data_IF_499045270193
#
_entry.id   IF_499045270193
#
_cell.length_a   1.000
_cell.length_b   1.000
_cell.length_c   1.000
_cell.angle_alpha   90.00
_cell.angle_beta   90.00
_cell.angle_gamma   90.00
#
_symmetry.space_group_name_H-M   'P 1'
#
loop_
_entity.id
_entity.type
_entity.pdbx_description
1 polymer ?
#
# COMPACT_ATOMS: atom_id res chain seq x y z
N UNK A 1 -7.37 -0.02 20.02
CA UNK A 1 -6.13 0.67 19.77
C UNK A 1 -5.64 0.24 18.15
N UNK A 2 -5.15 1.48 17.76
CA UNK A 2 -4.95 1.21 16.12
C UNK A 2 -3.58 0.84 16.00
N UNK A 3 -3.00 -0.04 15.40
CA UNK A 3 -1.68 -0.41 15.26
C UNK A 3 -1.36 0.52 13.99
N UNK A 4 -0.64 1.68 14.19
CA UNK A 4 0.23 2.62 13.64
C UNK A 4 1.34 1.94 13.05
N UNK A 5 1.39 1.87 11.86
CA UNK A 5 2.60 1.19 11.04
C UNK A 5 3.64 2.60 10.86
N UNK A 6 4.74 2.37 11.79
CA UNK A 6 5.85 3.24 11.31
C UNK A 6 6.95 2.61 10.75
N UNK A 7 7.06 3.29 9.25
CA UNK A 7 8.46 3.31 8.72
C UNK A 7 9.38 4.02 9.15
N UNK A 8 10.72 3.11 9.89
CA UNK A 8 12.32 3.85 9.91
C UNK A 8 12.18 4.73 9.17
N UNK A 9 13.18 5.97 9.51
CA UNK A 9 13.85 6.96 8.72
C UNK A 9 14.82 6.45 8.94
N UNK A 10 15.37 6.70 7.78
CA UNK A 10 17.15 6.95 7.29
C UNK A 10 17.19 8.17 7.14
N UNK A 11 18.72 8.32 7.45
CA UNK A 11 19.25 9.64 6.84
C UNK A 11 20.20 9.35 5.60
N UNK A 12 19.96 9.80 4.38
CA UNK A 12 21.02 9.73 3.24
C UNK A 12 22.60 9.85 3.23
N UNK A 13 23.16 10.79 4.17
CA UNK A 13 24.28 11.23 4.66
C UNK A 13 24.85 9.94 5.30
N UNK A 14 24.11 9.75 6.54
CA UNK A 14 25.08 8.72 7.49
C UNK A 14 24.83 7.24 6.81
N UNK A 15 23.17 7.03 6.63
CA UNK A 15 23.04 5.41 6.40
C UNK A 15 22.07 5.28 4.74
N UNK A 16 23.36 5.71 4.29
CA UNK A 16 23.05 5.92 2.82
C UNK A 16 21.94 4.58 1.90
N UNK A 17 22.57 2.96 2.16
CA UNK A 17 22.04 2.09 1.40
C UNK A 17 20.84 2.04 2.54
N UNK A 18 20.45 1.46 3.47
CA UNK A 18 19.08 2.03 4.65
C UNK A 18 18.34 2.68 3.87
N UNK A 19 18.84 3.70 3.25
CA UNK A 19 17.61 5.04 2.94
C UNK A 19 17.15 4.42 1.40
N UNK A 20 18.41 4.03 0.60
CA UNK A 20 17.63 3.67 -0.62
C UNK A 20 17.02 2.73 -0.82
N UNK A 21 17.08 1.50 0.23
CA UNK A 21 16.32 0.43 0.31
C UNK A 21 14.98 0.73 1.18
N UNK A 22 14.83 1.98 1.48
CA UNK A 22 13.49 2.33 2.00
C UNK A 22 12.77 2.76 1.32
N UNK A 23 13.24 3.80 0.30
CA UNK A 23 13.03 4.51 -0.65
C UNK A 23 12.09 3.69 -2.05
N UNK A 24 12.49 2.59 -1.90
CA UNK A 24 13.02 1.55 -2.92
C UNK A 24 11.31 0.55 -2.87
N UNK A 25 11.87 0.32 -1.31
CA UNK A 25 10.51 -0.29 -0.63
C UNK A 25 9.01 0.41 -0.71
N UNK A 26 8.95 1.57 -0.41
CA UNK A 26 8.25 2.51 -0.44
C UNK A 26 7.22 2.50 -1.63
N UNK A 27 8.18 3.01 -2.75
CA UNK A 27 7.75 3.68 -3.77
C UNK A 27 8.15 3.09 -5.78
N UNK A 28 9.08 1.95 -5.76
CA UNK A 28 9.02 0.56 -6.11
C UNK A 28 7.83 -0.23 -6.31
N UNK A 29 7.45 -0.35 -7.52
CA UNK A 29 6.01 -1.67 -7.29
C UNK A 29 6.36 -2.84 -7.88
N UNK A 30 7.11 -3.45 -6.34
CA UNK A 30 8.07 -5.32 -6.15
C UNK A 30 6.68 -6.04 -5.84
N UNK A 31 6.85 -7.09 -5.99
CA UNK A 31 5.96 -8.33 -5.75
C UNK A 31 6.58 -9.52 -5.26
N UNK A 32 8.29 -8.63 -4.76
CA UNK A 32 8.89 -9.60 -3.74
C UNK A 32 10.36 -8.77 -3.61
N UNK A 33 10.75 -8.78 -2.13
CA UNK A 33 12.31 -8.52 -1.95
C UNK A 33 12.71 -8.96 -2.48
N UNK A 34 13.23 -9.78 -2.95
CA UNK A 34 13.94 -10.25 -4.00
C UNK A 34 14.28 -9.74 -5.17
N UNK A 35 13.53 -8.93 -5.55
CA UNK A 35 13.89 -7.85 -7.30
C UNK A 35 14.59 -6.76 -6.42
N UNK A 36 14.49 -6.11 -5.16
CA UNK A 36 15.43 -5.61 -4.92
C UNK A 36 16.56 -5.78 -5.44
N UNK A 37 17.81 -4.96 -5.93
CA UNK A 37 19.43 -5.58 -5.74
C UNK A 37 20.18 -4.82 -5.45
N UNK A 38 21.15 -5.49 -4.65
CA UNK A 38 22.28 -4.44 -3.84
C UNK A 38 23.13 -4.52 -4.83
N UNK A 39 24.29 -2.81 -4.96
CA UNK A 39 23.85 -2.19 -3.76
C UNK A 39 22.76 -1.26 -4.53
N UNK A 40 21.77 -0.99 -3.47
CA UNK A 40 20.53 0.13 -3.48
C UNK A 40 20.97 1.10 -4.39
N UNK A 41 21.73 1.85 -3.91
CA UNK A 41 21.85 3.33 -4.84
C UNK A 41 22.22 3.09 -5.52
N UNK A 42 22.81 2.24 -6.24
CA UNK A 42 23.37 1.86 -7.32
C UNK A 42 21.48 1.35 -8.68
N UNK A 43 21.50 0.33 -7.70
CA UNK A 43 20.57 -0.21 -8.25
C UNK A 43 18.98 0.86 -8.76
N UNK A 44 19.21 2.16 -7.74
CA UNK A 44 17.95 3.51 -7.61
C UNK A 44 18.47 4.03 -9.05
N UNK A 45 19.70 4.25 -9.08
CA UNK A 45 20.36 5.27 -10.23
C UNK A 45 20.49 4.57 -11.62
N UNK A 46 20.77 3.58 -11.72
CA UNK A 46 20.70 3.04 -12.92
C UNK A 46 19.95 1.89 -13.40
N UNK A 47 19.30 1.35 -12.12
CA UNK A 47 17.90 0.22 -12.40
C UNK A 47 17.45 0.44 -13.30
N UNK A 48 17.08 -0.53 -14.09
CA UNK A 48 15.69 -0.60 -14.87
C UNK A 48 14.29 -1.59 -14.54
N UNK A 49 13.76 -1.65 -15.00
CA UNK A 49 12.10 -2.44 -14.66
C UNK A 49 11.71 -2.80 -15.89
N UNK A 50 10.65 -3.95 -15.83
CA UNK A 50 9.99 -4.24 -16.74
C UNK A 50 8.28 -3.20 -16.10
N UNK A 51 7.74 -2.63 -17.00
CA UNK A 51 6.48 -2.45 -16.24
C UNK A 51 5.31 -2.78 -17.49
N UNK A 52 4.70 -3.95 -16.70
CA UNK A 52 3.54 -4.93 -17.42
C UNK A 52 2.73 -4.02 -17.93
N UNK A 53 2.16 -2.72 -16.93
CA UNK A 53 0.97 -1.64 -17.73
C UNK A 53 1.54 -1.64 -18.53
N UNK A 54 2.71 -0.84 -18.95
CA UNK A 54 3.04 0.04 -20.20
C UNK A 54 3.68 -0.75 -21.21
N UNK A 55 4.47 -2.03 -21.14
CA UNK A 55 4.77 -3.19 -22.12
C UNK A 55 6.24 -2.32 -22.27
N UNK A 56 7.04 -1.77 -21.36
CA UNK A 56 8.15 -1.07 -21.77
C UNK A 56 9.02 -1.39 -20.54
N UNK A 57 10.48 -0.82 -20.78
CA UNK A 57 11.63 -1.16 -19.76
C UNK A 57 11.51 0.47 -19.13
N UNK A 58 11.45 0.80 -18.02
CA UNK A 58 11.51 1.94 -17.38
C UNK A 58 12.93 2.07 -16.50
N UNK A 59 13.21 3.30 -15.84
CA UNK A 59 13.62 3.57 -14.97
C UNK A 59 13.36 3.64 -13.85
N UNK A 60 14.25 3.02 -12.80
CA UNK A 60 13.86 2.52 -11.59
C UNK A 60 13.76 3.93 -10.42
N UNK A 61 14.58 5.10 -11.03
CA UNK A 61 14.60 6.41 -10.74
C UNK A 61 13.29 7.21 -10.76
N UNK A 62 13.17 7.15 -12.18
CA UNK A 62 11.70 7.76 -12.81
C UNK A 62 10.39 7.14 -11.82
N UNK A 63 9.77 5.69 -11.86
CA UNK A 63 9.17 5.47 -11.49
C UNK A 63 8.76 5.39 -10.06
N UNK A 64 9.67 5.50 -8.93
CA UNK A 64 10.08 5.81 -7.70
C UNK A 64 9.35 7.12 -7.30
N UNK A 65 10.19 8.30 -8.70
CA UNK A 65 9.81 9.58 -8.39
C UNK A 65 8.18 9.59 -8.94
N UNK A 66 7.68 8.95 -9.76
CA UNK A 66 6.21 9.41 -9.78
C UNK A 66 5.31 8.89 -8.56
N UNK A 67 5.73 7.72 -8.17
CA UNK A 67 5.49 6.68 -7.63
C UNK A 67 5.05 7.85 -5.99
N UNK A 68 6.26 8.68 -5.81
CA UNK A 68 6.37 9.40 -4.54
C UNK A 68 5.75 10.60 -4.94
N UNK A 69 5.98 11.43 -6.04
CA UNK A 69 5.02 12.39 -5.97
C UNK A 69 3.48 12.25 -5.81
N UNK A 70 3.18 11.38 -6.32
CA UNK A 70 1.42 10.57 -6.20
C UNK A 70 1.13 10.46 -5.21
N UNK A 71 2.05 9.77 -4.16
CA UNK A 71 1.71 9.63 -2.65
C UNK A 71 1.76 10.13 -1.48
N UNK A 72 3.17 10.98 -1.46
CA UNK A 72 3.59 12.35 -1.11
C UNK A 72 3.34 13.08 -1.20
N UNK A 73 2.07 13.94 -0.60
CA UNK A 73 1.30 15.42 -1.11
C UNK A 73 2.16 16.47 -0.70
N UNK A 74 3.34 16.69 0.39
CA UNK A 74 4.22 16.98 0.71
C UNK A 74 5.70 16.97 0.74
N UNK A 75 6.02 16.04 -0.25
CA UNK A 75 7.32 15.73 -0.25
C UNK A 75 8.66 16.74 0.10
N UNK A 76 7.96 17.66 -1.46
CA UNK A 76 9.15 18.47 -1.74
C UNK A 76 9.10 19.57 0.08
N UNK A 77 8.15 19.97 0.37
CA UNK A 77 8.14 20.86 1.68
C UNK A 77 8.39 19.82 2.76
N UNK A 78 8.53 18.71 2.98
CA UNK A 78 9.60 17.82 3.58
C UNK A 78 10.82 17.62 3.39
N UNK A 79 11.42 17.86 2.51
CA UNK A 79 12.56 17.33 1.62
C UNK A 79 13.53 19.03 1.81
N UNK A 80 12.87 20.16 1.59
CA UNK A 80 13.12 21.41 2.13
C UNK A 80 12.80 21.76 3.56
N UNK A 81 12.20 21.14 4.42
CA UNK A 81 11.96 21.84 5.87
C UNK A 81 13.21 21.03 6.43
N UNK A 82 13.69 18.99 5.60
CA UNK A 82 14.83 18.35 6.16
C UNK A 82 15.93 19.37 5.81
N UNK A 83 16.00 19.75 4.65
CA UNK A 83 17.43 20.68 4.39
C UNK A 83 17.27 22.09 5.34
N UNK A 84 16.54 22.40 5.74
CA UNK A 84 16.34 23.86 6.80
C UNK A 84 17.13 23.02 7.94
N UNK A 85 16.38 22.02 8.48
CA UNK A 85 17.06 21.60 9.74
C UNK A 85 17.86 20.95 9.67
N UNK A 86 18.42 20.81 8.66
CA UNK A 86 20.05 20.29 8.62
C UNK A 86 20.67 21.51 8.26
N UNK A 87 20.93 22.91 7.76
CA UNK A 87 21.17 23.69 7.73
C UNK A 87 20.81 24.79 9.84
N UNK A 88 19.92 24.42 10.13
CA UNK A 88 19.66 25.16 11.69
C UNK A 88 20.22 24.65 12.33
N UNK A 89 20.38 23.22 12.38
CA UNK A 89 20.82 22.02 13.30
C UNK A 89 22.07 22.04 13.66
N UNK A 90 22.89 22.95 12.99
CA UNK A 90 24.20 23.71 13.10
C UNK A 90 24.52 24.03 14.64
N UNK A 91 23.38 25.23 14.44
CA UNK A 91 23.53 26.06 15.93
C UNK A 91 22.70 26.15 17.00
N UNK A 92 21.78 25.11 16.74
CA UNK A 92 20.50 25.44 18.25
C UNK A 92 20.72 24.09 19.11
N UNK A 93 20.98 24.38 19.97
CA UNK A 93 20.87 23.09 21.27
C UNK A 93 19.66 22.34 21.34
N UNK A 94 20.30 21.09 21.76
CA UNK A 94 18.92 20.04 21.77
C UNK A 94 18.18 20.14 22.76
N UNK A 95 17.90 20.91 23.78
CA UNK A 95 16.87 21.85 24.73
C UNK A 95 15.51 22.59 23.95
N UNK A 96 15.86 23.00 22.93
CA UNK A 96 14.86 23.96 21.83
C UNK A 96 14.24 23.06 21.28
N UNK A 97 14.52 22.05 20.52
CA UNK A 97 14.16 21.03 19.54
C UNK A 97 12.99 20.55 20.90
N UNK A 98 13.17 20.19 21.98
CA UNK A 98 12.01 19.32 22.90
C UNK A 98 10.82 19.94 23.43
N UNK A 99 11.05 21.54 23.36
CA UNK A 99 10.29 22.62 23.74
C UNK A 99 9.67 22.81 22.13
N UNK A 100 10.22 22.99 21.37
CA UNK A 100 9.57 22.58 19.86
C UNK A 100 8.23 21.71 19.97
N UNK A 101 8.93 20.55 19.68
CA UNK A 101 8.05 19.30 19.64
C UNK A 101 7.09 19.45 20.78
N UNK A 102 7.26 19.64 22.13
CA UNK A 102 6.24 19.08 23.10
C UNK A 102 5.39 20.14 22.96
N UNK A 103 5.36 21.50 22.29
CA UNK A 103 4.32 22.05 22.19
C UNK A 103 3.76 22.44 20.84
N UNK A 104 4.30 21.69 20.01
CA UNK A 104 3.54 21.28 18.60
C UNK A 104 2.74 19.95 18.86
N UNK A 105 2.90 19.11 19.75
CA UNK A 105 2.55 18.08 20.05
C UNK A 105 1.11 18.43 20.95
N UNK A 106 1.18 19.62 21.83
CA UNK A 106 -0.50 20.03 22.45
C UNK A 106 -1.15 20.61 21.62
N UNK A 107 -0.55 20.98 20.52
CA UNK A 107 -1.56 21.64 19.16
C UNK A 107 -2.02 20.62 18.56
N UNK A 108 -1.79 19.78 17.99
CA UNK A 108 -1.87 18.59 17.73
C UNK A 108 -3.17 17.71 17.99
N UNK A 109 -3.86 18.02 17.13
CA UNK A 109 -5.44 17.55 16.77
C UNK A 109 -5.27 16.23 15.56
N UNK A 110 -4.52 15.67 15.78
CA UNK A 110 -3.59 14.42 15.04
C UNK A 110 -4.79 13.58 14.01
N UNK A 111 -6.18 13.57 14.67
CA UNK A 111 -7.65 12.92 14.74
C UNK A 111 -8.23 13.46 13.22
N UNK A 112 -7.89 14.66 12.64
CA UNK A 112 -8.98 14.82 11.72
C UNK A 112 -8.30 14.82 10.49
N UNK A 113 -7.03 15.17 10.46
CA UNK A 113 -6.71 15.18 8.81
C UNK A 113 -6.23 13.57 8.27
N UNK A 114 -5.83 12.52 9.15
CA UNK A 114 -5.38 11.71 8.89
C UNK A 114 -6.41 10.60 7.90
N UNK A 115 -7.59 10.71 8.08
CA UNK A 115 -8.67 10.11 7.87
C UNK A 115 -9.10 11.04 6.45
N UNK A 116 -8.37 12.05 6.22
CA UNK A 116 -8.73 12.87 4.74
C UNK A 116 -7.14 12.22 3.81
N UNK A 117 -6.51 11.44 3.81
CA UNK A 117 -5.90 11.29 3.32
C UNK A 117 -6.26 10.95 1.71
N UNK A 118 -6.47 11.71 0.93
CA UNK A 118 -6.81 11.51 -1.04
C UNK A 118 -6.18 10.68 -1.45
N UNK A 119 -5.88 9.04 -1.31
CA UNK A 119 -4.69 8.36 -1.76
C UNK A 119 -5.84 7.51 -3.01
N UNK A 120 -5.11 8.49 -4.29
CA UNK A 120 -5.82 8.17 -5.50
C UNK A 120 -6.12 6.92 -6.01
N UNK A 121 -5.17 5.70 -5.65
CA UNK A 121 -5.55 4.24 -5.57
C UNK A 121 -6.77 3.56 -4.93
N UNK A 122 -7.30 4.03 -3.59
CA UNK A 122 -8.22 4.43 -2.87
C UNK A 122 -9.74 4.41 -3.99
N UNK A 123 -9.34 5.86 -4.30
CA UNK A 123 -10.79 6.46 -5.34
C UNK A 123 -10.88 5.82 -6.42
N UNK A 124 -10.03 5.09 -6.99
CA UNK A 124 -10.69 3.84 -7.86
C UNK A 124 -10.93 2.43 -7.61
N UNK A 125 -10.75 2.11 -6.71
CA UNK A 125 -11.73 1.20 -5.61
C UNK A 125 -13.12 1.63 -5.08
N UNK A 126 -13.19 2.83 -4.90
CA UNK A 126 -14.26 3.37 -4.50
C UNK A 126 -15.56 3.82 -5.96
N UNK A 127 -14.64 4.11 -6.78
CA UNK A 127 -15.47 4.70 -8.52
C UNK A 127 -15.86 3.06 -8.77
N UNK A 128 -15.42 2.19 -9.07
CA UNK A 128 -15.39 1.31 -9.12
C UNK A 128 -16.56 0.16 -8.54
N UNK A 129 -16.88 0.23 -7.01
CA UNK A 129 -17.98 0.14 -6.12
C UNK A 129 -19.50 0.67 -7.04
N UNK A 130 -18.97 1.91 -8.10
CA UNK A 130 -21.04 1.99 -8.33
C UNK A 130 -21.07 1.59 -9.51
N UNK A 131 -20.45 0.23 -10.06
CA UNK A 131 -20.83 -1.16 -11.27
C UNK A 131 -21.26 -2.75 -10.04
N UNK A 132 -22.19 -2.71 -9.75
CA UNK A 132 -23.12 -3.54 -9.06
C UNK A 132 -22.71 -4.87 -9.33
N UNK A 133 -21.06 -5.19 -8.97
CA UNK A 133 -20.83 -7.15 -8.74
C UNK A 133 -19.83 -6.78 -8.29
N UNK A 134 -20.28 -6.58 -7.02
CA UNK A 134 -18.78 -7.13 -5.47
C UNK A 134 -19.73 -8.17 -5.00
N UNK A 135 -20.21 -9.37 -5.64
CA UNK A 135 -20.66 -10.56 -5.13
C UNK A 135 -19.31 -10.82 -4.08
N UNK A 136 -19.91 -10.60 -2.90
CA UNK A 136 -18.71 -10.51 -1.85
C UNK A 136 -19.14 -12.09 -1.49
N UNK A 137 -17.69 -13.18 -2.33
CA UNK A 137 -17.63 -14.17 -1.81
C UNK A 137 -16.78 -14.14 -0.39
N UNK A 138 -17.77 -13.77 0.37
CA UNK A 138 -17.21 -14.45 2.03
C UNK A 138 -17.71 -15.97 1.96
N UNK A 139 -16.64 -16.93 2.03
CA UNK A 139 -16.66 -18.06 1.99
C UNK A 139 -16.88 -18.58 3.31
N UNK A 140 -18.85 -18.50 3.43
CA UNK A 140 -19.67 -19.16 4.55
C UNK A 140 -19.15 -20.72 4.57
N UNK A 141 -18.48 -21.30 5.02
CA UNK A 141 -18.35 -22.65 5.12
C UNK A 141 -19.36 -23.03 6.09
N UNK A 142 -20.34 -22.95 4.94
CA UNK A 142 -21.93 -23.54 6.19
C UNK A 142 -21.68 -25.33 6.24
N UNK A 143 -21.55 -25.58 6.96
CA UNK A 143 -22.03 -27.08 7.32
C UNK A 143 -23.01 -27.79 6.72
N UNK A 144 -22.59 -29.07 6.59
CA UNK A 144 -23.51 -30.20 6.20
C UNK A 144 -25.35 -30.03 6.84
N UNK A 145 -24.76 -30.05 7.97
CA UNK A 145 -26.27 -29.97 8.49
C UNK A 145 -26.80 -28.42 8.43
N UNK A 146 -26.13 -27.19 8.53
CA UNK A 146 -26.99 -25.98 7.83
C UNK A 146 -27.06 -26.16 6.26
N UNK A 147 -27.04 -26.81 5.54
CA UNK A 147 -27.14 -27.13 4.28
C UNK A 147 -27.79 -28.01 4.27
N UNK A 148 -28.24 -28.99 4.45
CA UNK A 148 -29.14 -30.39 4.32
C UNK A 148 -30.46 -29.70 4.48
N UNK A 149 -31.72 -28.96 4.96
CA UNK A 149 -32.79 -28.75 5.20
C UNK A 149 -33.00 -28.00 3.64
N UNK A 150 -32.09 -27.25 3.17
CA UNK A 150 -32.24 -26.59 2.20
C UNK A 150 -32.10 -27.85 0.77
N UNK A 151 -31.68 -28.38 0.90
CA UNK A 151 -31.36 -29.18 0.18
C UNK A 151 -32.84 -30.35 -0.30
N UNK A 152 -33.00 -30.75 0.62
CA UNK A 152 -34.60 -31.11 0.51
C UNK A 152 -35.46 -30.55 0.90
N UNK A 153 -35.57 -29.05 1.02
CA UNK A 153 -36.81 -28.39 0.23
C UNK A 153 -36.97 -28.07 -1.10
N UNK A 154 -35.60 -28.21 -2.30
CA UNK A 154 -35.96 -27.92 -2.99
C UNK A 154 -36.83 -28.96 -4.12
N UNK A 155 -37.46 -27.97 -5.66
CA UNK A 155 -38.76 -28.59 -6.28
C UNK A 155 -37.76 -29.43 -7.16
N UNK A 156 -37.98 -30.15 -7.70
CA UNK A 156 -37.46 -30.88 -9.11
C UNK A 156 -36.67 -29.76 -10.06
N UNK A 157 -37.09 -29.18 -10.82
CA UNK A 157 -36.70 -28.11 -11.38
C UNK A 157 -35.01 -27.20 -10.90
N UNK A 158 -35.40 -27.08 -9.60
CA UNK A 158 -34.08 -26.36 -8.47
C UNK A 158 -33.08 -27.73 -8.05
N UNK A 159 -33.40 -28.78 -8.58
CA UNK A 159 -32.83 -29.85 -7.74
C UNK A 159 -32.08 -30.26 -9.20
N UNK A 160 -32.33 -30.25 -10.27
CA UNK A 160 -31.78 -29.92 -11.61
C UNK A 160 -31.03 -29.52 -12.04
N UNK A 161 -31.15 -28.15 -11.74
CA UNK A 161 -30.44 -27.14 -11.94
C UNK A 161 -28.46 -27.04 -11.02
N UNK A 162 -29.51 -27.00 -10.10
CA UNK A 162 -28.20 -27.55 -8.69
C UNK A 162 -27.07 -28.37 -8.94
N UNK A 163 -27.55 -29.28 -9.14
CA UNK A 163 -26.67 -30.92 -9.59
C UNK A 163 -26.04 -30.40 -11.04
N UNK A 164 -26.76 -29.91 -11.45
CA UNK A 164 -25.68 -29.79 -13.50
C UNK A 164 -24.82 -28.37 -13.15
N UNK A 165 -25.08 -27.71 -12.15
CA UNK A 165 -23.59 -26.32 -11.68
C UNK A 165 -22.70 -27.60 -10.84
N UNK A 166 -23.17 -28.21 -10.03
CA UNK A 166 -22.32 -28.98 -9.09
C UNK A 166 -21.38 -30.19 -10.14
N UNK A 167 -21.77 -30.41 -11.15
CA UNK A 167 -21.20 -31.89 -11.64
C UNK A 167 -19.92 -30.53 -12.62
N UNK A 168 -20.51 -29.47 -13.48
CA UNK A 168 -19.67 -28.63 -14.02
C UNK A 168 -18.19 -28.24 -12.95
N UNK A 169 -19.08 -27.60 -11.82
CA UNK A 169 -17.86 -27.08 -10.93
C UNK A 169 -16.54 -28.35 -10.91
N UNK A 170 -17.57 -29.22 -10.36
CA UNK A 170 -16.16 -30.53 -9.90
C UNK A 170 -15.59 -31.30 -11.50
N UNK A 171 -16.36 -31.28 -12.63
CA UNK A 171 -15.40 -31.40 -13.86
C UNK A 171 -14.35 -30.36 -13.93
N UNK A 172 -14.52 -29.17 -13.85
CA UNK A 172 -13.73 -28.14 -13.87
C UNK A 172 -12.48 -28.22 -12.99
N UNK A 173 -12.49 -28.44 -12.07
CA UNK A 173 -11.39 -28.37 -10.58
C UNK A 173 -10.59 -29.63 -10.56
N UNK A 174 -11.05 -30.61 -11.63
CA UNK A 174 -9.82 -31.78 -12.00
C UNK A 174 -9.33 -31.56 -13.22
#
# INVERSE_FOLDING_TARGET
>A
RNAIIRYPYFNRETDRENYFENLLSLYLPIRSRNELKKPYELFYEIGEIFDARQQCIRKVKEVVYENRKKYEAHWKETDEAESLFNQLSVDMKDNEWAEIVANKEKDNTWSGDIEREDNPDFNIIHKRKNKNTFIDLKQTFATTDEIRPFLESMNYEQQEVFYYVREWCTKRLH
#
